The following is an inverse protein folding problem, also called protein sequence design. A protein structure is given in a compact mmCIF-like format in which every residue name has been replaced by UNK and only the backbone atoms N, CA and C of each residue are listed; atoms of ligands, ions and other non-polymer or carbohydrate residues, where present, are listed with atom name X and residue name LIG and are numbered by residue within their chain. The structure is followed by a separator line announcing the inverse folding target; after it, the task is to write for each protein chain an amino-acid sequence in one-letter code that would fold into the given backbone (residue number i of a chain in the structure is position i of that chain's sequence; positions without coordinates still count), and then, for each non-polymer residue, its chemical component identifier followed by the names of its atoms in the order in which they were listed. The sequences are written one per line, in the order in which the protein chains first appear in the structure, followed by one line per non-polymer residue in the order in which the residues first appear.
data_IF_989928596763
#
_entry.id   IF_989928596763
#
_cell.length_a   1.000
_cell.length_b   1.000
_cell.length_c   1.000
_cell.angle_alpha   90.00
_cell.angle_beta   90.00
_cell.angle_gamma   90.00
#
_symmetry.space_group_name_H-M   'P 1'
#
loop_
_entity.id
_entity.type
_entity.pdbx_description
1 polymer ?
#
# COMPACT_ATOMS: atom_id res chain seq x y z
N UNK A 1 45.43 2.93 -7.86
CA UNK A 1 44.06 3.59 -7.61
C UNK A 1 43.16 3.47 -8.10
N UNK A 2 42.27 2.61 -7.09
CA UNK A 2 40.64 2.55 -7.09
C UNK A 2 39.80 3.12 -7.45
N UNK A 3 38.99 3.47 -8.72
CA UNK A 3 37.95 4.51 -8.14
C UNK A 3 37.31 4.16 -7.58
N UNK A 4 36.77 4.65 -6.59
CA UNK A 4 36.14 4.67 -5.34
C UNK A 4 34.50 5.46 -6.03
N UNK A 5 33.50 4.21 -6.91
CA UNK A 5 32.25 5.22 -7.27
C UNK A 5 31.26 5.29 -6.10
N UNK A 6 30.87 5.82 -5.62
CA UNK A 6 29.93 6.29 -4.83
C UNK A 6 28.68 5.30 -4.51
N UNK A 7 28.08 5.21 -3.68
CA UNK A 7 26.88 4.10 -3.55
C UNK A 7 25.97 4.82 -3.99
N UNK A 8 25.73 6.34 -4.11
CA UNK A 8 24.96 7.03 -5.02
C UNK A 8 25.01 7.02 -6.48
N UNK A 9 25.74 6.71 -6.75
CA UNK A 9 25.74 5.98 -8.06
C UNK A 9 24.81 5.07 -8.54
N UNK A 10 25.35 4.38 -8.04
CA UNK A 10 24.96 2.73 -8.17
C UNK A 10 23.30 2.50 -8.30
N UNK A 11 23.07 3.72 -6.85
CA UNK A 11 21.22 3.49 -7.01
C UNK A 11 20.90 4.59 -8.27
N UNK A 12 21.57 5.93 -8.84
CA UNK A 12 21.20 6.00 -9.55
C UNK A 12 20.87 5.02 -11.25
N UNK A 13 21.60 4.72 -11.06
CA UNK A 13 22.04 3.43 -12.40
C UNK A 13 20.86 2.50 -12.25
N UNK A 14 19.89 2.20 -10.92
CA UNK A 14 19.36 1.18 -10.74
C UNK A 14 18.21 1.70 -10.52
N UNK A 15 17.44 3.20 -10.83
CA UNK A 15 16.40 4.08 -10.87
C UNK A 15 16.17 4.21 -12.32
N UNK A 16 17.06 4.17 -13.34
CA UNK A 16 16.89 4.33 -14.79
C UNK A 16 16.12 2.57 -15.09
N UNK A 17 16.86 1.59 -14.51
CA UNK A 17 16.12 0.35 -14.63
C UNK A 17 14.69 0.42 -14.36
N UNK A 18 14.51 0.57 -13.04
CA UNK A 18 13.04 0.81 -12.46
C UNK A 18 11.90 1.29 -13.06
N UNK A 19 12.47 2.31 -14.22
CA UNK A 19 11.53 3.28 -14.75
C UNK A 19 10.59 2.25 -16.55
N UNK A 20 11.85 1.59 -16.61
CA UNK A 20 11.89 0.22 -18.23
C UNK A 20 11.35 -0.75 -17.38
N UNK A 21 11.15 -0.83 -16.39
CA UNK A 21 10.63 -2.34 -14.91
C UNK A 21 9.50 -2.20 -15.07
N UNK A 22 8.83 -1.15 -14.00
CA UNK A 22 8.13 -0.80 -14.26
C UNK A 22 6.99 -0.87 -15.52
N UNK A 23 7.42 -0.23 -16.48
CA UNK A 23 6.60 -0.65 -17.84
C UNK A 23 6.49 -2.13 -18.25
N UNK A 24 7.14 -3.21 -17.29
CA UNK A 24 7.71 -4.59 -17.30
C UNK A 24 6.94 -5.57 -16.71
N UNK A 25 6.42 -4.78 -15.28
CA UNK A 25 5.85 -5.75 -13.88
C UNK A 25 4.58 -5.61 -14.23
N UNK A 26 4.20 -4.35 -14.69
CA UNK A 26 2.78 -3.96 -14.96
C UNK A 26 2.28 -4.51 -16.23
N UNK A 27 3.06 -5.24 -17.19
CA UNK A 27 2.82 -5.47 -19.16
C UNK A 27 2.56 -4.30 -19.76
N UNK A 28 3.03 -3.87 -20.63
CA UNK A 28 2.77 -3.20 -21.62
C UNK A 28 1.71 -3.44 -22.65
N UNK A 29 0.94 -4.05 -22.04
CA UNK A 29 -0.94 -4.15 -22.31
C UNK A 29 -1.87 -3.16 -21.64
N UNK A 30 -1.76 -2.42 -23.11
CA UNK A 30 -3.18 -1.36 -23.39
C UNK A 30 -3.93 -1.98 -21.80
N UNK A 31 -5.00 -1.46 -20.76
CA UNK A 31 -5.88 -1.72 -20.47
C UNK A 31 -6.97 -1.62 -21.18
N UNK A 32 -7.93 -2.91 -21.30
CA UNK A 32 -9.26 -2.67 -22.14
C UNK A 32 -9.02 -1.34 -22.17
N UNK A 33 -9.23 -0.36 -23.43
CA UNK A 33 -9.95 0.48 -23.25
C UNK A 33 -11.64 0.10 -23.43
N UNK A 34 -12.53 0.58 -22.43
CA UNK A 34 -13.89 0.52 -22.08
C UNK A 34 -14.38 0.05 -23.63
N UNK A 35 -14.14 -0.94 -24.51
CA UNK A 35 -14.99 -1.09 -25.58
C UNK A 35 -16.31 -1.67 -25.47
N UNK A 36 -17.06 -1.16 -26.35
CA UNK A 36 -18.51 -1.37 -26.64
C UNK A 36 -19.09 -3.17 -26.22
N UNK A 37 -18.35 -3.88 -25.51
CA UNK A 37 -19.58 -5.33 -25.05
C UNK A 37 -19.58 -5.16 -23.60
N UNK A 38 -18.97 -4.02 -22.51
CA UNK A 38 -19.17 -4.18 -20.96
C UNK A 38 -20.85 -3.20 -21.13
N UNK A 39 -21.96 -2.96 -22.07
CA UNK A 39 -22.76 -2.17 -22.06
C UNK A 39 -23.73 -2.89 -21.64
N UNK A 40 -23.99 -4.15 -20.94
CA UNK A 40 -24.38 -5.21 -19.91
C UNK A 40 -24.63 -5.12 -18.68
N UNK A 41 -23.59 -4.11 -18.13
CA UNK A 41 -24.05 -3.65 -16.90
C UNK A 41 -24.90 -2.71 -16.39
N UNK A 42 -25.97 -3.07 -15.39
CA UNK A 42 -27.08 -2.39 -14.77
C UNK A 42 -26.39 -1.20 -14.20
N UNK A 43 -27.13 0.18 -14.72
CA UNK A 43 -26.15 1.61 -14.39
C UNK A 43 -24.89 2.03 -14.60
N UNK A 44 -24.43 1.07 -15.73
CA UNK A 44 -23.17 1.97 -16.93
C UNK A 44 -23.15 3.27 -17.39
N UNK A 45 -23.86 3.54 -17.66
CA UNK A 45 -24.10 5.33 -17.76
C UNK A 45 -23.92 6.03 -16.56
N UNK A 46 -23.85 5.60 -15.33
CA UNK A 46 -23.62 6.31 -14.21
C UNK A 46 -22.12 6.03 -13.68
N UNK A 47 -21.53 4.92 -14.47
CA UNK A 47 -20.11 4.78 -14.33
C UNK A 47 -19.70 6.16 -15.30
N UNK A 48 -19.74 5.41 -16.39
CA UNK A 48 -19.41 6.09 -17.74
C UNK A 48 -19.07 8.15 -17.76
N UNK A 49 -20.55 8.10 -17.35
CA UNK A 49 -20.63 9.72 -17.48
C UNK A 49 -19.44 10.43 -16.87
N UNK A 50 -19.09 9.95 -15.19
CA UNK A 50 -18.19 11.10 -14.34
C UNK A 50 -17.07 10.27 -14.79
N UNK A 51 -16.56 9.43 -15.66
CA UNK A 51 -15.15 8.97 -15.63
C UNK A 51 -14.95 9.89 -17.24
N UNK A 52 -15.73 9.85 -17.94
CA UNK A 52 -15.98 11.17 -18.87
C UNK A 52 -15.71 12.63 -18.76
N UNK A 53 -15.46 13.25 -17.31
CA UNK A 53 -15.98 14.06 -17.37
C UNK A 53 -14.53 14.86 -16.34
N UNK A 54 -13.60 13.77 -16.53
CA UNK A 54 -12.17 13.68 -16.18
C UNK A 54 -11.91 13.66 -14.52
N UNK A 55 -10.98 13.51 -13.98
CA UNK A 55 -10.11 12.88 -13.02
C UNK A 55 -11.07 13.10 -11.63
N UNK A 56 -11.43 14.39 -10.95
CA UNK A 56 -12.03 14.73 -10.48
C UNK A 56 -13.75 14.41 -10.31
N UNK A 57 -13.96 14.52 -11.19
CA UNK A 57 -15.32 13.95 -11.34
C UNK A 57 -15.37 12.56 -11.17
N UNK A 58 -14.89 11.92 -11.73
CA UNK A 58 -14.35 10.60 -11.74
C UNK A 58 -14.43 10.24 -9.93
N UNK A 59 -13.69 10.42 -9.38
CA UNK A 59 -13.17 10.49 -8.23
C UNK A 59 -14.31 10.83 -7.11
N UNK A 60 -14.53 12.04 -7.23
CA UNK A 60 -15.70 12.77 -6.21
C UNK A 60 -17.28 11.95 -7.06
N UNK A 61 -17.28 11.05 -7.62
CA UNK A 61 -18.39 10.12 -7.87
C UNK A 61 -19.36 9.59 -7.24
N UNK A 62 -20.11 9.93 -6.37
CA UNK A 62 -20.94 8.57 -5.87
C UNK A 62 -21.52 7.57 -6.55
N UNK A 63 -21.03 6.96 -7.41
CA UNK A 63 -20.72 5.73 -7.85
C UNK A 63 -19.79 5.01 -8.03
N UNK A 64 -18.17 5.47 -6.93
CA UNK A 64 -17.55 4.77 -7.00
C UNK A 64 -17.68 3.23 -6.47
N UNK A 65 -18.29 3.46 -6.18
CA UNK A 65 -18.55 1.35 -5.14
C UNK A 65 -19.13 0.73 -6.46
N UNK A 66 -20.04 1.68 -7.30
CA UNK A 66 -20.16 0.27 -8.63
C UNK A 66 -19.04 0.46 -9.77
N UNK A 67 -18.48 1.78 -9.84
CA UNK A 67 -16.73 1.39 -10.06
C UNK A 67 -15.74 0.36 -9.99
N UNK A 68 -16.23 0.02 -8.49
CA UNK A 68 -15.59 -1.21 -8.03
C UNK A 68 -15.73 -2.54 -8.53
N UNK A 69 -17.47 -2.90 -7.57
CA UNK A 69 -18.08 -3.66 -8.54
C UNK A 69 -18.21 -4.44 -9.18
N UNK A 70 -18.23 -3.09 -10.86
CA UNK A 70 -17.23 -3.45 -12.27
C UNK A 70 -15.80 -3.96 -12.06
N UNK A 71 -15.01 -3.40 -11.35
CA UNK A 71 -13.84 -4.15 -11.76
C UNK A 71 -13.63 -5.47 -11.38
N UNK A 72 -14.06 -6.04 -10.01
CA UNK A 72 -14.60 -7.12 -8.97
C UNK A 72 -15.05 -8.29 -10.59
N UNK A 73 -16.49 -7.38 -10.96
CA UNK A 73 -17.18 -8.60 -11.55
C UNK A 73 -16.25 -8.79 -13.39
N UNK A 74 -15.09 -8.08 -13.36
CA UNK A 74 -14.10 -8.18 -14.66
C UNK A 74 -13.36 -9.23 -14.11
N UNK A 75 -12.55 -8.95 -13.42
CA UNK A 75 -11.70 -10.04 -12.27
C UNK A 75 -12.12 -11.53 -12.42
N UNK A 76 -13.31 -11.00 -11.98
CA UNK A 76 -13.85 -12.57 -12.03
C UNK A 76 -14.08 -13.50 -13.01
N UNK A 77 -14.73 -12.69 -14.56
CA UNK A 77 -14.89 -12.98 -15.69
C UNK A 77 -13.42 -13.69 -16.44
N UNK A 78 -12.25 -12.29 -15.87
CA UNK A 78 -10.99 -12.42 -16.72
C UNK A 78 -10.03 -13.20 -15.60
N UNK A 79 -10.15 -14.16 -14.80
CA UNK A 79 -9.00 -14.64 -14.00
C UNK A 79 -7.22 -14.97 -14.22
N UNK A 80 -7.15 -14.62 -15.52
CA UNK A 80 -5.64 -14.55 -16.01
C UNK A 80 -5.31 -13.07 -16.21
N UNK A 81 -6.48 -12.26 -16.15
CA UNK A 81 -6.23 -10.72 -16.59
C UNK A 81 -6.79 -9.77 -15.53
N UNK A 82 -6.19 -9.90 -14.17
CA UNK A 82 -6.84 -8.87 -13.47
C UNK A 82 -6.95 -7.73 -13.65
N UNK A 83 -7.55 -6.70 -13.19
CA UNK A 83 -7.01 -5.24 -13.07
C UNK A 83 -7.75 -4.23 -11.73
N UNK A 84 -6.72 -3.59 -11.26
CA UNK A 84 -7.62 -2.74 -10.27
C UNK A 84 -8.30 -1.39 -10.59
N UNK A 85 -8.93 -1.03 -9.60
CA UNK A 85 -9.62 0.38 -10.03
C UNK A 85 -8.56 1.59 -10.23
N UNK A 86 -7.08 1.05 -9.41
CA UNK A 86 -6.09 2.30 -9.23
C UNK A 86 -5.48 2.26 -10.98
N UNK A 87 -5.28 1.11 -11.27
CA UNK A 87 -4.56 0.54 -12.91
C UNK A 87 -5.38 1.06 -13.69
N UNK A 88 -7.16 0.73 -13.83
CA UNK A 88 -7.97 1.79 -14.72
C UNK A 88 -7.60 2.80 -14.65
N UNK A 89 -7.74 3.77 -13.19
CA UNK A 89 -7.58 5.33 -13.49
C UNK A 89 -6.51 5.83 -13.68
N UNK A 90 -5.45 4.99 -13.35
CA UNK A 90 -4.05 5.32 -13.90
C UNK A 90 -3.50 5.43 -15.51
N UNK A 91 -4.15 4.39 -16.38
CA UNK A 91 -4.44 4.57 -17.73
C UNK A 91 -5.26 5.73 -18.27
N UNK A 92 -6.11 5.48 -17.35
CA UNK A 92 -7.23 6.90 -18.43
C UNK A 92 -6.26 8.41 -18.08
N UNK A 93 -6.23 8.61 -16.58
CA UNK A 93 -6.20 9.59 -16.58
C UNK A 93 -4.54 10.10 -16.34
N UNK A 94 -3.22 9.22 -16.22
CA UNK A 94 -2.28 9.08 -15.86
C UNK A 94 -2.33 8.74 -14.87
N UNK A 95 -0.95 8.09 -14.43
CA UNK A 95 -0.37 7.93 -12.90
C UNK A 95 -0.15 9.64 -12.38
N UNK A 96 0.40 10.09 -13.12
CA UNK A 96 0.67 11.15 -12.09
C UNK A 96 -0.55 12.38 -11.48
N UNK A 97 -1.47 11.71 -12.70
CA UNK A 97 -3.10 12.97 -12.15
C UNK A 97 -3.56 12.05 -11.01
N UNK A 98 -3.69 10.67 -11.50
CA UNK A 98 -4.14 10.76 -10.14
C UNK A 98 -2.94 10.26 -9.00
N UNK A 99 -2.06 10.14 -8.60
CA UNK A 99 -1.04 10.48 -7.15
C UNK A 99 -1.43 11.79 -7.04
N UNK A 100 -1.59 13.20 -7.88
CA UNK A 100 -1.68 14.43 -8.01
C UNK A 100 -3.12 14.52 -6.61
N UNK A 101 -4.05 13.07 -7.45
CA UNK A 101 -5.64 13.73 -6.77
C UNK A 101 -5.73 13.17 -5.44
N UNK A 102 -4.99 12.04 -5.34
CA UNK A 102 -5.43 10.87 -4.12
C UNK A 102 -4.50 11.33 -2.70
N UNK A 103 -5.06 11.40 -1.74
CA UNK A 103 -4.26 11.17 -0.71
C UNK A 103 -3.41 9.48 -0.25
N UNK A 104 -2.82 9.51 0.16
CA UNK A 104 -1.94 8.20 1.05
C UNK A 104 -3.52 7.55 1.29
N UNK A 105 -3.99 7.57 1.71
CA UNK A 105 -5.58 6.85 2.70
C UNK A 105 -6.22 6.70 1.29
N UNK A 106 -6.63 7.37 0.71
CA UNK A 106 -7.94 7.09 -0.55
C UNK A 106 -6.48 5.75 -1.21
N UNK A 107 -5.80 5.92 -1.93
CA UNK A 107 -4.88 4.84 -2.41
C UNK A 107 -4.68 3.58 -1.60
N UNK A 108 -4.35 3.64 -0.42
CA UNK A 108 -4.58 2.67 0.66
C UNK A 108 -6.00 1.65 1.07
N UNK A 109 -7.10 2.67 1.10
CA UNK A 109 -8.28 2.18 0.51
C UNK A 109 -8.74 1.37 -1.04
N UNK A 110 -8.08 2.35 -2.03
CA UNK A 110 -8.45 1.28 -3.28
C UNK A 110 -7.65 0.26 -3.69
N UNK A 111 -6.53 0.23 -3.08
CA UNK A 111 -5.38 -1.08 -3.32
C UNK A 111 -6.11 -2.40 -1.97
N UNK A 112 -6.61 -1.67 -0.99
CA UNK A 112 -7.73 -2.57 0.02
C UNK A 112 -6.78 -3.76 0.61
N UNK A 113 -5.80 -3.34 1.15
CA UNK A 113 -4.91 -4.07 1.69
C UNK A 113 -5.20 -4.78 2.35
N UNK A 114 -5.64 -6.26 2.35
CA UNK A 114 -5.97 -6.92 3.23
C UNK A 114 -5.32 -7.81 4.72
N UNK A 115 -6.29 -7.52 6.02
CA UNK A 115 -5.66 -7.62 7.34
C UNK A 115 -5.50 -9.07 7.33
N UNK A 116 -5.60 -10.16 6.47
CA UNK A 116 -5.51 -11.38 6.19
C UNK A 116 -4.61 -11.37 4.85
N UNK A 117 -3.58 -11.10 4.99
CA UNK A 117 -2.31 -11.16 3.91
C UNK A 117 -2.08 -12.52 2.94
N UNK A 118 -2.26 -12.39 1.78
CA UNK A 118 -1.14 -13.73 0.81
C UNK A 118 0.24 -13.21 0.01
N UNK A 119 0.93 -13.85 0.05
CA UNK A 119 2.16 -13.78 -0.84
C UNK A 119 1.63 -12.94 -2.00
N UNK A 120 1.30 -13.36 -2.57
CA UNK A 120 1.11 -12.77 -4.22
C UNK A 120 -0.14 -11.58 -4.21
N UNK A 121 -0.56 -11.24 -2.42
CA UNK A 121 -1.56 -10.34 -2.39
C UNK A 121 -0.55 -8.92 -2.36
N UNK A 122 0.14 -9.65 -1.10
CA UNK A 122 1.25 -8.67 -0.92
C UNK A 122 2.07 -7.84 -1.15
N UNK A 123 3.04 -9.06 -2.28
CA UNK A 123 3.64 -8.15 -3.65
C UNK A 123 2.97 -7.34 -4.39
N UNK A 124 1.96 -7.68 -5.11
CA UNK A 124 1.23 -7.11 -5.88
C UNK A 124 0.73 -5.33 -5.81
N UNK A 125 0.22 -5.48 -4.52
CA UNK A 125 -0.28 -4.44 -3.57
C UNK A 125 0.62 -3.39 -3.27
N UNK A 126 1.83 -3.81 -2.56
CA UNK A 126 2.90 -2.82 -2.02
C UNK A 126 3.76 -2.88 -3.27
N UNK A 127 4.30 -3.30 -4.41
CA UNK A 127 4.38 -2.90 -5.69
C UNK A 127 3.40 -1.51 -5.43
N UNK A 128 2.34 -1.40 -6.02
CA UNK A 128 1.31 -0.50 -6.51
C UNK A 128 1.73 0.40 -5.88
N UNK A 129 1.88 0.42 -4.43
CA UNK A 129 1.51 1.40 -3.63
C UNK A 129 3.57 2.26 -2.99
N UNK A 130 4.53 1.36 -3.74
CA UNK A 130 5.87 1.92 -4.35
C UNK A 130 5.84 3.01 -5.11
N UNK A 131 4.94 2.25 -6.21
CA UNK A 131 5.08 3.18 -7.23
C UNK A 131 4.30 4.67 -7.22
N UNK A 132 3.19 4.73 -6.29
CA UNK A 132 2.45 6.01 -5.89
C UNK A 132 3.45 6.65 -5.21
N UNK A 133 3.94 6.14 -4.00
CA UNK A 133 4.76 6.81 -2.93
C UNK A 133 6.27 8.02 -4.24
N UNK A 134 6.87 7.00 -5.22
CA UNK A 134 7.53 7.15 -5.91
C UNK A 134 7.06 8.87 -6.62
N UNK A 135 6.43 8.63 -7.08
CA UNK A 135 5.20 9.73 -7.54
C UNK A 135 5.01 10.84 -6.66
N UNK A 136 4.22 10.62 -5.57
CA UNK A 136 4.09 11.47 -4.76
C UNK A 136 5.21 12.59 -3.94
N UNK A 137 6.23 11.99 -3.50
CA UNK A 137 7.64 12.40 -3.37
C UNK A 137 7.97 13.58 -4.31
N UNK A 138 8.07 13.04 -5.56
CA UNK A 138 8.87 13.74 -6.40
C UNK A 138 8.09 14.78 -6.74
N UNK A 139 6.61 15.28 -6.15
CA UNK A 139 5.94 16.62 -6.02
C UNK A 139 5.82 16.69 -5.18
N UNK A 140 5.71 16.66 -4.26
CA UNK A 140 5.88 16.91 -2.43
C UNK A 140 7.16 16.72 -2.01
N UNK A 141 8.34 17.59 -2.05
CA UNK A 141 9.45 17.42 -2.12
C UNK A 141 9.94 17.59 -0.20
N UNK A 142 9.28 18.49 -0.03
CA UNK A 142 9.00 19.21 1.67
C UNK A 142 8.31 17.84 2.38
N UNK A 143 7.20 17.10 1.52
CA UNK A 143 6.54 15.96 2.45
C UNK A 143 6.50 15.23 1.90
N UNK A 144 7.75 14.11 1.97
CA UNK A 144 8.41 12.94 1.56
C UNK A 144 7.36 12.14 2.52
N UNK A 145 6.76 10.78 1.60
CA UNK A 145 6.31 9.94 2.67
C UNK A 145 7.40 8.91 2.81
N UNK A 146 8.03 7.78 3.07
CA UNK A 146 8.05 6.47 3.12
C UNK A 146 7.16 5.51 2.95
N UNK A 147 7.37 4.24 2.50
CA UNK A 147 6.30 2.92 2.75
C UNK A 147 6.06 2.86 4.16
N UNK A 148 6.31 2.82 5.12
CA UNK A 148 6.21 2.53 6.66
C UNK A 148 4.81 3.79 7.03
N UNK A 149 5.20 4.87 6.49
CA UNK A 149 4.41 6.24 6.48
C UNK A 149 3.22 5.69 6.10
N UNK A 150 2.66 5.55 4.81
CA UNK A 150 1.99 5.47 4.23
C UNK A 150 1.24 4.20 4.50
N UNK A 151 1.92 3.01 4.92
CA UNK A 151 0.83 1.86 5.57
C UNK A 151 0.40 2.10 6.66
N UNK A 152 1.25 3.24 7.86
CA UNK A 152 1.08 3.88 9.39
C UNK A 152 -0.46 4.71 9.03
N UNK A 153 -0.31 5.45 8.04
CA UNK A 153 -1.47 6.47 8.18
C UNK A 153 -2.80 5.73 7.75
N UNK A 154 -2.55 4.70 6.58
CA UNK A 154 -3.46 3.88 6.17
C UNK A 154 -4.29 2.73 7.20
N UNK A 155 -3.10 1.93 7.83
CA UNK A 155 -3.47 1.10 9.05
C UNK A 155 -4.01 1.69 10.47
N UNK A 156 -3.51 2.29 10.64
CA UNK A 156 -2.96 2.71 12.07
C UNK A 156 -2.06 1.55 13.02
N UNK A 157 -1.05 1.92 13.82
CA UNK A 157 -0.34 0.99 14.26
C UNK A 157 -0.49 0.30 14.60
N UNK A 158 -1.56 -0.08 15.37
CA UNK A 158 -2.23 -1.50 16.00
C UNK A 158 -2.66 -2.45 14.86
N UNK A 159 -3.09 -1.80 14.25
CA UNK A 159 -3.62 -3.08 12.90
C UNK A 159 -2.36 -3.40 11.85
N UNK A 160 -1.27 -2.38 11.94
CA UNK A 160 -0.45 -2.48 11.08
C UNK A 160 0.59 -3.73 11.74
N UNK A 161 0.96 -3.41 13.17
CA UNK A 161 1.62 -4.66 14.21
C UNK A 161 1.18 -5.86 14.24
N UNK A 162 -0.68 -5.97 14.14
CA UNK A 162 -1.48 -7.30 13.87
C UNK A 162 -1.01 -7.90 12.24
N UNK A 163 -0.79 -7.00 11.69
CA UNK A 163 -0.30 -7.35 10.11
C UNK A 163 0.33 -7.81 10.04
N UNK A 164 1.84 -7.41 10.82
CA UNK A 164 3.22 -7.84 10.81
C UNK A 164 3.21 -8.87 11.38
N UNK A 165 2.55 -9.32 12.56
CA UNK A 165 2.93 -10.59 13.44
C UNK A 165 1.96 -11.43 12.40
N UNK A 166 1.22 -11.34 12.10
CA UNK A 166 0.86 -12.58 10.82
C UNK A 166 1.35 -13.28 10.10
N UNK A 167 2.61 -11.84 9.00
CA UNK A 167 3.68 -12.33 7.78
C UNK A 167 4.19 -13.23 8.88
N UNK A 168 4.61 -12.91 9.73
CA UNK A 168 5.96 -13.61 10.61
C UNK A 168 5.97 -15.07 10.47
N UNK A 169 4.27 -15.46 10.46
CA UNK A 169 4.06 -17.02 10.52
C UNK A 169 3.73 -17.93 9.13
N UNK A 170 4.06 -16.70 8.01
CA UNK A 170 4.00 -17.02 6.93
C UNK A 170 5.18 -17.14 6.12
N UNK A 171 5.18 -17.20 4.51
CA UNK A 171 6.27 -17.91 3.51
C UNK A 171 7.35 -16.17 3.69
N UNK A 172 6.38 -14.96 4.11
CA UNK A 172 6.99 -13.92 3.57
C UNK A 172 7.28 -12.90 5.19
N UNK A 173 8.21 -13.98 6.13
CA UNK A 173 8.90 -13.39 7.42
C UNK A 173 9.63 -13.13 7.25
N UNK A 174 10.54 -12.82 5.88
CA UNK A 174 11.89 -11.98 5.80
C UNK A 174 11.10 -10.34 5.55
N UNK A 175 9.97 -10.49 4.67
CA UNK A 175 9.44 -8.80 4.91
C UNK A 175 8.88 -8.66 6.07
N UNK A 176 7.95 -9.46 6.68
CA UNK A 176 7.73 -8.62 7.80
C UNK A 176 8.69 -8.64 8.97
N UNK A 177 9.97 -8.96 9.52
CA UNK A 177 11.08 -8.65 9.41
C UNK A 177 11.30 -7.13 9.37
N UNK A 178 11.76 -6.74 8.38
CA UNK A 178 11.93 -5.57 7.81
C UNK A 178 10.85 -4.53 8.18
N UNK A 179 9.22 -4.54 8.22
CA UNK A 179 8.77 -3.92 8.49
C UNK A 179 8.68 -3.59 10.28
N UNK A 180 8.56 -4.52 10.97
CA UNK A 180 8.68 -4.90 11.81
C UNK A 180 9.82 -3.96 12.90
N UNK A 181 10.95 -4.17 12.29
CA UNK A 181 12.19 -3.36 12.48
C UNK A 181 11.85 -1.63 11.89
N UNK A 182 11.62 -1.70 10.72
CA UNK A 182 10.81 -0.10 10.55
C UNK A 182 10.17 0.49 11.41
N UNK A 183 8.90 -0.12 12.11
CA UNK A 183 7.67 0.14 12.86
C UNK A 183 8.33 0.83 14.23
N UNK A 184 9.41 -0.18 14.89
CA UNK A 184 9.74 -0.63 15.64
C UNK A 184 11.24 0.71 16.22
N UNK A 185 11.51 0.85 15.03
CA UNK A 185 12.84 2.33 14.47
C UNK A 185 11.81 3.71 15.39
N UNK A 186 10.68 3.36 14.13
CA UNK A 186 9.77 4.95 14.21
C UNK A 186 9.19 4.57 15.98
N UNK A 187 8.96 3.38 16.02
CA UNK A 187 8.18 3.72 18.16
C UNK A 187 8.68 4.35 18.40
N UNK A 188 10.86 4.50 18.51
CA UNK A 188 11.52 4.55 19.19
C UNK A 188 11.70 5.82 19.06
N UNK A 189 11.83 6.50 18.25
CA UNK A 189 12.27 7.61 17.64
C UNK A 189 10.82 8.50 17.81
N UNK A 190 9.48 8.02 17.90
CA UNK A 190 8.33 9.01 18.47
C UNK A 190 8.15 8.82 20.24
N UNK A 191 9.02 8.29 20.96
CA UNK A 191 9.47 7.96 22.17
C UNK A 191 8.33 7.06 23.17
N UNK A 192 8.00 6.04 22.20
CA UNK A 192 6.73 5.32 22.91
C UNK A 192 7.49 3.84 23.49
N UNK A 193 7.17 4.73 25.50
CA UNK A 193 7.74 3.47 26.13
C UNK A 193 7.04 2.18 25.77
N UNK A 194 7.77 1.19 25.46
CA UNK A 194 7.33 -0.05 26.31
C UNK A 194 6.55 -0.51 27.15
N UNK A 195 6.60 -0.08 28.16
CA UNK A 195 5.77 0.05 29.19
C UNK A 195 3.89 0.02 29.16
N UNK A 196 3.98 0.87 28.31
CA UNK A 196 2.46 1.71 27.79
C UNK A 196 2.32 0.71 25.94
N UNK A 197 2.84 -0.23 25.44
CA UNK A 197 2.31 -0.32 24.07
C UNK A 197 1.25 -0.49 23.75
N UNK A 198 0.54 -1.53 25.45
CA UNK A 198 -0.63 -2.09 25.46
C UNK A 198 -1.92 -0.98 25.32
N UNK A 199 -1.79 -0.10 26.04
CA UNK A 199 -2.52 1.43 26.19
C UNK A 199 -2.35 2.07 24.71
N UNK A 200 -1.23 2.58 24.60
CA UNK A 200 -0.98 3.78 23.43
C UNK A 200 -0.67 3.00 22.15
N UNK A 201 -0.60 1.87 21.92
CA UNK A 201 -0.51 1.92 20.67
C UNK A 201 -1.65 0.68 20.11
N UNK A 202 -1.85 -0.50 21.15
CA UNK A 202 -3.13 -1.36 21.04
C UNK A 202 -4.58 -0.59 21.22
N UNK A 203 -4.62 0.26 22.09
CA UNK A 203 -6.00 1.18 22.72
C UNK A 203 -6.75 -0.18 23.84
N UNK A 204 -5.64 -0.70 24.75
CA UNK A 204 -6.58 -1.54 25.55
C UNK A 204 -5.73 -2.25 27.05
N UNK A 205 -6.23 -2.30 27.85
CA UNK A 205 -5.82 -2.19 28.97
C UNK A 205 -4.25 -3.28 29.15
N UNK A 206 -3.84 -2.70 29.86
CA UNK A 206 -2.24 -3.64 30.37
C UNK A 206 -2.20 -5.21 30.77
N UNK A 207 -3.85 -5.09 31.30
CA UNK A 207 -4.10 -6.40 31.86
C UNK A 207 -5.05 -7.24 31.45
N UNK A 208 -5.35 -6.90 29.89
CA UNK A 208 -6.22 -7.39 29.01
C UNK A 208 -5.87 -8.79 28.40
N UNK A 209 -7.06 -9.75 28.31
CA UNK A 209 -6.91 -11.07 28.26
C UNK A 209 -7.79 -11.84 27.22
N UNK A 210 -8.25 -10.42 25.98
CA UNK A 210 -8.57 -11.06 24.90
C UNK A 210 -8.24 -12.32 24.06
N UNK A 211 -8.92 -13.14 22.91
CA UNK A 211 -8.17 -14.40 22.58
C UNK A 211 -7.02 -13.68 21.59
N UNK A 212 -7.09 -12.13 20.81
CA UNK A 212 -6.18 -11.85 19.97
C UNK A 212 -5.23 -11.13 21.15
N UNK A 213 -5.35 -11.39 22.18
CA UNK A 213 -3.96 -10.85 23.04
C UNK A 213 -2.20 -11.92 22.86
N UNK A 214 -2.60 -13.07 22.43
CA UNK A 214 -1.27 -13.31 21.79
C UNK A 214 0.03 -12.48 20.78
N UNK A 215 -0.84 -11.99 19.87
CA UNK A 215 0.07 -11.18 18.47
C UNK A 215 0.59 -10.05 19.67
N UNK A 216 -0.02 -9.35 20.18
CA UNK A 216 -0.20 -8.19 20.69
C UNK A 216 1.18 -7.82 21.98
N UNK A 217 1.11 -9.01 23.19
CA UNK A 217 2.69 -9.97 23.83
C UNK A 217 3.48 -10.24 22.88
N UNK A 218 3.41 -10.62 21.96
CA UNK A 218 4.47 -11.01 21.04
C UNK A 218 5.13 -9.73 20.54
N UNK A 219 4.36 -8.91 20.14
CA UNK A 219 4.63 -7.32 19.54
C UNK A 219 5.35 -6.80 20.49
N UNK A 220 4.69 -6.46 21.45
CA UNK A 220 5.11 -5.91 22.71
C UNK A 220 6.30 -6.41 23.29
N UNK A 221 7.06 -7.81 23.30
CA UNK A 221 8.17 -8.40 23.84
C UNK A 221 9.16 -8.13 22.92
N UNK A 222 8.81 -8.22 21.65
CA UNK A 222 9.81 -7.97 20.70
C UNK A 222 10.01 -6.52 20.43
N UNK A 223 9.26 -4.87 20.80
CA UNK A 223 9.57 -4.34 20.70
C UNK A 223 10.46 -3.48 22.47
N UNK A 224 10.35 -4.37 22.86
CA UNK A 224 10.78 -4.32 24.09
C UNK A 224 12.67 -4.98 24.04
N UNK A 225 12.05 -6.26 23.78
CA UNK A 225 13.88 -6.62 23.02
C UNK A 225 14.44 -6.02 21.98
N UNK A 226 13.94 -5.33 21.76
CA UNK A 226 14.50 -4.10 20.24
C UNK A 226 15.12 -2.97 20.97
N UNK A 227 14.60 -1.85 22.08
CA UNK A 227 14.76 -1.37 23.21
C UNK A 227 15.82 -1.51 23.70
N UNK A 228 16.27 -3.12 24.38
CA UNK A 228 17.19 -3.33 25.16
C UNK A 228 18.36 -3.77 24.22
N UNK A 229 18.33 -3.63 22.99
CA UNK A 229 19.71 -3.93 22.05
C UNK A 229 20.30 -2.64 21.52
N UNK A 230 19.73 -1.49 21.26
CA UNK A 230 19.71 -0.24 21.52
C UNK A 230 20.66 1.07 22.21
N UNK A 231 19.72 0.72 23.67
CA UNK A 231 20.13 1.56 24.87
C UNK A 231 21.14 0.89 25.25
#
# INVERSE_FOLDING_TARGET
MSHYISPIAIIFLLVCVSVSDSKRLFGAQTPPTMVNEDRGIPGWNKIASPLNQGLSKALGSPNLPLMRRYVDMFNKKNPDRQVSLVNMLSTRYGEKALAEALSADDIFAMLKISHDPTPAMIDSKLEALRGYIFVFNRKNPLHVKDELTVLRDGFGDSKLAMWIAKLMHGPDSDKATLYKDWLFARWYEEKAAPAGIFTHVFKVSDDYRGADVIWMRWIAKNYNFYMDKIT
#
